data_IF_047652140348
#
_entry.id   IF_047652140348
#
_cell.length_a   1.000
_cell.length_b   1.000
_cell.length_c   1.000
_cell.angle_alpha   90.00
_cell.angle_beta   90.00
_cell.angle_gamma   90.00
#
_symmetry.space_group_name_H-M   'P 1'
#
loop_
_entity.id
_entity.type
_entity.pdbx_description
1 polymer ?
#
# COMPACT_ATOMS: atom_id res chain seq x y z
N UNK A 1 7.63 20.37 -14.77
CA UNK A 1 7.60 19.98 -13.37
C UNK A 1 8.73 18.68 -13.47
N UNK A 2 9.65 18.21 -12.45
CA UNK A 2 10.78 17.91 -12.37
C UNK A 2 10.19 16.40 -11.81
N UNK A 3 10.29 15.00 -12.27
CA UNK A 3 9.95 14.09 -11.46
C UNK A 3 11.23 13.17 -11.09
N UNK A 4 10.70 12.95 -9.53
CA UNK A 4 11.31 11.81 -8.48
C UNK A 4 11.51 10.99 -8.82
N UNK A 5 12.76 10.53 -9.39
CA UNK A 5 12.71 8.76 -9.15
C UNK A 5 13.34 8.39 -8.13
N UNK A 6 12.42 6.76 -7.34
CA UNK A 6 12.74 6.42 -6.44
C UNK A 6 13.13 4.94 -5.81
N UNK A 7 13.38 4.60 -5.44
CA UNK A 7 14.03 2.97 -5.02
C UNK A 7 13.13 2.37 -5.09
N UNK A 8 12.63 1.48 -6.21
CA UNK A 8 11.86 0.62 -6.77
C UNK A 8 12.03 -0.60 -6.06
N UNK A 9 10.74 -1.21 -5.57
CA UNK A 9 10.79 -2.35 -4.66
C UNK A 9 10.55 -3.61 -5.61
N UNK A 10 11.99 -4.00 -5.81
CA UNK A 10 11.69 -4.95 -6.76
C UNK A 10 11.13 -6.69 -6.12
N UNK A 11 10.85 -6.60 -5.36
CA UNK A 11 10.10 -7.93 -4.16
C UNK A 11 9.27 -7.77 -3.17
N UNK A 12 8.40 -8.43 -2.81
CA UNK A 12 7.40 -8.39 -1.58
C UNK A 12 8.20 -8.09 -0.06
N UNK A 13 9.03 -8.89 -0.06
CA UNK A 13 9.90 -8.62 1.30
C UNK A 13 11.08 -7.64 1.02
N UNK A 14 11.66 -7.11 -0.01
CA UNK A 14 12.29 -6.23 -0.15
C UNK A 14 11.96 -5.08 0.75
N UNK A 15 13.08 -4.58 1.82
CA UNK A 15 12.82 -3.38 2.83
C UNK A 15 13.77 -2.03 1.76
N UNK A 16 15.12 -2.53 1.25
CA UNK A 16 16.20 -1.63 0.77
C UNK A 16 16.61 -2.41 0.20
N UNK A 17 17.43 -1.34 -0.91
CA UNK A 17 18.49 -1.65 -1.95
C UNK A 17 19.55 -0.76 -2.04
N UNK A 18 20.61 -1.38 -2.88
CA UNK A 18 21.89 -0.70 -2.92
C UNK A 18 21.52 -0.63 -4.31
N UNK A 19 22.40 0.70 -4.97
CA UNK A 19 22.51 1.20 -6.19
C UNK A 19 23.83 0.71 -6.45
N UNK A 20 24.00 0.14 -7.38
CA UNK A 20 25.35 -0.53 -7.89
C UNK A 20 26.02 0.44 -9.16
N UNK A 21 25.41 0.80 -10.08
CA UNK A 21 25.70 1.59 -10.77
C UNK A 21 24.97 2.37 -11.68
N UNK A 22 25.34 4.09 -11.75
CA UNK A 22 24.66 4.74 -12.71
C UNK A 22 25.02 4.97 -14.04
N UNK A 23 24.10 4.19 -14.93
CA UNK A 23 23.85 4.46 -16.52
C UNK A 23 24.16 6.10 -17.01
N UNK A 24 23.77 6.51 -16.35
CA UNK A 24 23.69 8.15 -16.90
C UNK A 24 24.37 9.04 -15.78
N UNK A 25 24.78 10.11 -16.17
CA UNK A 25 25.38 11.29 -15.56
C UNK A 25 24.40 11.64 -15.29
N UNK A 26 24.50 13.39 -13.70
CA UNK A 26 23.92 14.60 -14.38
C UNK A 26 24.19 15.60 -14.81
N UNK A 27 23.16 16.53 -15.53
CA UNK A 27 22.94 16.65 -16.94
C UNK A 27 22.51 16.11 -18.26
N UNK A 28 22.83 15.10 -18.28
CA UNK A 28 22.13 13.60 -19.71
C UNK A 28 20.82 13.95 -19.68
N UNK A 29 20.42 13.88 -21.40
CA UNK A 29 19.33 13.95 -21.65
C UNK A 29 18.72 12.06 -21.77
N UNK A 30 17.44 12.10 -20.69
CA UNK A 30 16.87 10.76 -20.40
C UNK A 30 15.73 10.39 -21.32
N UNK A 31 15.40 9.04 -22.07
CA UNK A 31 14.15 9.38 -22.38
C UNK A 31 13.14 7.81 -21.44
N UNK A 32 12.25 8.19 -21.31
CA UNK A 32 11.34 6.78 -20.70
C UNK A 32 12.26 5.62 -20.88
N UNK A 33 11.70 4.77 -20.23
CA UNK A 33 12.10 3.21 -21.04
C UNK A 33 13.79 3.37 -20.78
N UNK A 34 14.26 4.37 -20.87
CA UNK A 34 15.93 4.21 -20.64
C UNK A 34 16.45 4.05 -19.24
N UNK A 35 17.41 3.25 -18.91
CA UNK A 35 18.07 2.42 -18.22
C UNK A 35 18.88 3.74 -17.54
N UNK A 36 18.77 3.82 -16.43
CA UNK A 36 18.81 5.13 -15.28
C UNK A 36 20.07 4.17 -14.72
N UNK A 37 19.66 3.44 -13.92
CA UNK A 37 21.34 2.57 -12.90
C UNK A 37 21.09 1.31 -12.24
N UNK A 38 21.83 0.69 -11.98
CA UNK A 38 21.51 -0.87 -11.69
C UNK A 38 21.32 -0.81 -10.17
N UNK A 39 20.13 -1.90 -9.68
CA UNK A 39 20.23 -2.32 -8.18
C UNK A 39 20.60 -3.31 -7.79
N UNK A 40 21.19 -3.31 -6.66
CA UNK A 40 21.45 -5.05 -6.11
C UNK A 40 20.40 -5.25 -5.02
N UNK A 41 20.01 -6.21 -4.84
CA UNK A 41 19.08 -7.08 -3.59
C UNK A 41 20.28 -8.04 -3.32
N UNK A 42 20.12 -8.58 -1.69
CA UNK A 42 20.27 -10.16 -1.29
C UNK A 42 20.23 -10.62 -2.69
N UNK A 43 19.83 -11.25 -3.77
CA UNK A 43 19.55 -11.88 -4.17
C UNK A 43 19.54 -11.93 -5.89
N UNK A 44 18.99 -10.37 -6.55
CA UNK A 44 19.31 -10.24 -7.78
C UNK A 44 19.89 -8.84 -7.78
N UNK A 45 20.41 -8.88 -9.26
CA UNK A 45 20.72 -7.41 -9.54
C UNK A 45 20.12 -6.72 -10.83
N UNK A 46 18.97 -5.78 -11.00
CA UNK A 46 18.36 -5.49 -11.78
C UNK A 46 18.27 -3.72 -12.10
N UNK A 47 18.00 -3.89 -13.82
CA UNK A 47 18.09 -2.57 -14.28
C UNK A 47 16.97 -1.46 -14.17
N UNK A 48 17.06 -0.38 -13.56
CA UNK A 48 15.81 0.32 -13.65
C UNK A 48 15.90 1.60 -14.64
N UNK A 49 15.07 1.49 -15.06
CA UNK A 49 14.26 2.51 -16.09
C UNK A 49 13.69 3.74 -15.44
N UNK A 50 14.55 4.78 -16.72
CA UNK A 50 13.39 5.98 -16.32
C UNK A 50 11.60 6.24 -16.69
N UNK A 51 10.88 6.77 -15.75
CA UNK A 51 9.65 7.14 -15.66
C UNK A 51 9.27 7.75 -16.63
N UNK A 52 10.12 8.21 -17.01
CA UNK A 52 9.78 9.87 -17.48
C UNK A 52 10.95 10.23 -18.27
N UNK A 53 10.60 11.15 -19.75
CA UNK A 53 11.47 11.92 -20.43
C UNK A 53 11.99 13.26 -19.95
N UNK A 54 13.34 13.10 -19.76
CA UNK A 54 13.74 14.89 -19.44
C UNK A 54 15.10 15.23 -19.41
N UNK A 55 15.87 15.85 -18.29
CA UNK A 55 17.45 15.46 -18.56
C UNK A 55 17.69 14.98 -16.46
N UNK A 56 18.49 14.13 -16.68
CA UNK A 56 18.83 13.64 -15.13
C UNK A 56 19.26 15.24 -14.53
N UNK A 57 18.77 15.87 -13.37
CA UNK A 57 19.17 17.14 -12.89
C UNK A 57 20.32 16.89 -11.75
N UNK A 58 19.62 15.95 -10.85
CA UNK A 58 20.79 15.61 -9.75
C UNK A 58 20.85 14.24 -9.20
N UNK A 59 21.64 13.45 -8.94
CA UNK A 59 21.76 12.39 -8.50
C UNK A 59 22.06 12.52 -6.79
N UNK A 60 20.83 12.11 -5.86
CA UNK A 60 20.50 11.80 -4.09
C UNK A 60 21.77 11.01 -3.91
N UNK A 61 21.75 9.79 -4.45
CA UNK A 61 22.51 8.14 -3.81
C UNK A 61 23.34 7.97 -4.71
N UNK A 62 24.75 8.08 -4.17
CA UNK A 62 25.85 7.54 -5.24
C UNK A 62 25.77 5.81 -5.45
N UNK A 63 26.64 5.47 -6.23
CA UNK A 63 26.46 3.60 -5.94
C UNK A 63 27.64 3.47 -5.26
N UNK A 64 27.17 2.24 -4.56
CA UNK A 64 27.77 1.58 -3.52
C UNK A 64 26.53 2.02 -2.18
N UNK A 65 26.01 3.35 -2.34
CA UNK A 65 25.09 3.14 -1.11
C UNK A 65 23.65 2.65 -1.12
N UNK A 66 23.20 2.31 0.17
CA UNK A 66 22.39 1.56 0.44
C UNK A 66 20.89 2.18 0.56
N UNK A 67 19.58 2.47 0.13
CA UNK A 67 18.51 2.97 0.59
C UNK A 67 17.28 2.63 0.70
N UNK A 68 16.33 2.72 1.92
CA UNK A 68 15.07 2.30 1.89
C UNK A 68 14.30 2.18 0.68
N UNK A 69 13.26 1.04 0.29
CA UNK A 69 12.35 1.29 -0.50
C UNK A 69 11.58 2.05 -0.88
N UNK A 70 11.33 3.03 -1.83
CA UNK A 70 10.38 4.28 -2.00
C UNK A 70 11.49 5.61 -1.85
N UNK A 71 12.51 5.52 -1.16
CA UNK A 71 13.28 6.65 -0.90
C UNK A 71 13.66 7.68 -2.79
N UNK A 72 13.91 8.60 -2.60
CA UNK A 72 14.28 9.58 -3.65
C UNK A 72 15.58 9.15 -3.56
N UNK A 73 15.93 8.42 -5.25
CA UNK A 73 17.17 8.52 -5.71
C UNK A 73 17.80 9.42 -6.87
N UNK A 74 17.19 9.83 -7.92
CA UNK A 74 17.29 10.74 -8.58
C UNK A 74 16.33 11.66 -8.91
N UNK A 75 16.46 12.44 -9.52
CA UNK A 75 15.69 13.69 -10.20
C UNK A 75 15.81 14.11 -11.83
N UNK A 76 14.66 13.83 -11.93
CA UNK A 76 14.57 14.18 -13.89
C UNK A 76 13.49 15.36 -14.53
N UNK A 77 14.04 16.38 -15.21
CA UNK A 77 13.78 17.73 -15.25
C UNK A 77 13.66 18.22 -16.43
N UNK A 78 13.45 19.32 -16.43
CA UNK A 78 13.61 20.56 -17.64
C UNK A 78 15.38 21.13 -17.00
N UNK A 79 15.91 21.26 -18.03
CA UNK A 79 17.30 21.80 -17.85
C UNK A 79 17.04 23.48 -17.17
N UNK A 80 17.76 24.04 -15.86
CA UNK A 80 17.48 24.71 -15.17
C UNK A 80 17.13 25.17 -14.19
N UNK A 81 16.25 23.80 -13.70
CA UNK A 81 14.86 23.69 -12.88
C UNK A 81 16.20 23.46 -11.57
N UNK A 82 15.78 24.38 -10.77
CA UNK A 82 16.28 24.26 -9.06
C UNK A 82 15.69 23.39 -8.62
N UNK A 83 16.04 22.19 -8.14
CA UNK A 83 15.95 21.37 -7.38
C UNK A 83 16.41 21.42 -5.47
N UNK A 84 15.62 21.61 -4.83
CA UNK A 84 15.63 21.79 -3.16
C UNK A 84 15.91 20.66 -2.87
N UNK A 85 17.31 19.80 -2.55
CA UNK A 85 16.94 18.85 -1.65
C UNK A 85 16.76 18.98 -0.12
N UNK A 86 16.16 20.00 0.31
CA UNK A 86 15.80 20.37 1.41
C UNK A 86 14.56 19.03 2.22
N UNK A 87 15.12 17.85 2.64
CA UNK A 87 14.40 17.04 3.66
C UNK A 87 13.39 16.82 3.00
N UNK A 88 13.93 15.30 2.20
CA UNK A 88 12.94 14.30 1.24
C UNK A 88 13.16 13.28 2.33
N UNK A 89 12.35 13.81 3.58
CA UNK A 89 11.62 12.19 4.31
C UNK A 89 10.96 11.56 3.21
N UNK A 90 10.20 10.13 3.55
CA UNK A 90 9.47 9.79 2.74
C UNK A 90 8.03 10.22 3.43
N UNK A 91 7.81 11.26 4.07
CA UNK A 91 6.54 11.53 4.17
C UNK A 91 6.22 12.58 3.63
N UNK A 92 6.79 13.49 2.66
CA UNK A 92 7.07 14.07 1.53
C UNK A 92 6.80 14.16 0.09
N UNK A 93 6.72 12.57 -0.07
CA UNK A 93 6.05 11.84 -1.46
C UNK A 93 5.21 12.27 -1.83
N UNK A 94 3.71 13.48 -1.33
CA UNK A 94 2.55 13.22 -1.65
C UNK A 94 2.13 15.05 -1.08
N UNK A 95 2.96 16.08 -1.19
CA UNK A 95 2.14 17.25 -0.84
C UNK A 95 0.68 17.46 -2.03
N UNK A 96 0.11 17.14 -1.79
CA UNK A 96 -1.56 17.48 -2.21
C UNK A 96 -1.16 18.48 -2.47
N UNK A 97 -1.49 18.53 -3.71
CA UNK A 97 -1.95 19.50 -4.81
C UNK A 97 -3.12 20.26 -4.29
N UNK A 98 -2.91 21.66 -3.89
CA UNK A 98 -3.84 22.27 -3.08
C UNK A 98 -5.23 22.38 -4.66
N UNK A 99 -6.70 22.34 -4.07
CA UNK A 99 -7.53 22.57 -4.79
C UNK A 99 -7.31 24.32 -5.48
N UNK A 100 -7.28 24.47 -6.92
CA UNK A 100 -7.33 25.92 -7.41
C UNK A 100 -8.70 26.43 -7.39
N UNK A 101 -9.25 26.60 -6.25
CA UNK A 101 -10.15 27.46 -5.54
C UNK A 101 -11.01 27.52 -4.34
N UNK A 102 -11.61 28.42 -3.58
CA UNK A 102 -11.41 28.35 -2.10
C UNK A 102 -12.25 27.35 -1.05
N UNK A 103 -13.29 26.33 -2.10
CA UNK A 103 -14.19 25.37 -1.45
C UNK A 103 -13.35 23.84 -1.53
N UNK A 104 -12.44 23.05 -0.74
CA UNK A 104 -12.36 21.77 -1.05
C UNK A 104 -13.24 20.96 -0.88
N UNK A 105 -13.55 20.41 -1.86
CA UNK A 105 -14.64 19.17 -2.30
C UNK A 105 -14.51 18.35 -1.42
N UNK A 106 -15.85 18.05 -1.49
CA UNK A 106 -16.45 17.11 -0.35
C UNK A 106 -16.53 15.49 -0.65
N UNK A 107 -15.96 14.52 -0.30
CA UNK A 107 -15.90 13.11 -0.82
C UNK A 107 -16.24 12.35 0.28
N UNK A 108 -17.26 11.95 0.06
CA UNK A 108 -17.92 10.04 0.84
C UNK A 108 -17.10 9.03 0.36
N UNK A 109 -17.14 8.00 1.38
CA UNK A 109 -16.35 6.44 0.40
C UNK A 109 -17.04 5.87 1.25
N UNK A 110 -18.15 4.72 0.71
CA UNK A 110 -18.96 3.43 1.14
C UNK A 110 -18.38 2.71 1.37
N UNK A 111 -17.42 2.01 2.38
CA UNK A 111 -16.61 0.77 2.96
C UNK A 111 -15.20 1.27 3.07
N UNK A 112 -14.89 0.64 3.79
CA UNK A 112 -13.57 0.72 4.31
C UNK A 112 -12.73 -0.49 3.67
N UNK A 113 -12.68 -1.16 3.16
CA UNK A 113 -12.50 -2.42 2.26
C UNK A 113 -10.78 -1.68 1.52
N UNK A 114 -9.99 -2.37 0.84
CA UNK A 114 -9.15 -2.20 0.21
C UNK A 114 -9.53 -1.28 -0.90
N UNK A 115 -10.47 -1.12 -1.69
CA UNK A 115 -10.75 0.04 -2.77
C UNK A 115 -11.27 0.99 -2.08
N UNK A 116 -12.15 1.12 -1.04
CA UNK A 116 -12.35 2.27 -0.20
C UNK A 116 -11.14 2.99 0.58
N UNK A 117 -10.68 2.18 1.16
CA UNK A 117 -8.97 3.05 2.53
C UNK A 117 -8.64 3.75 1.30
N UNK A 118 -8.04 3.16 0.47
CA UNK A 118 -7.40 3.52 -0.71
C UNK A 118 -7.68 4.54 -1.40
N UNK A 119 -8.86 4.81 -1.73
CA UNK A 119 -9.73 5.74 -2.57
C UNK A 119 -9.52 6.75 -2.10
N UNK A 120 -10.18 6.32 -0.51
CA UNK A 120 -9.95 7.82 0.57
C UNK A 120 -8.80 8.43 1.11
N UNK A 121 -7.95 7.66 1.04
CA UNK A 121 -6.35 8.29 1.32
C UNK A 121 -6.44 8.98 0.09
N UNK A 122 -6.12 8.53 -1.29
CA UNK A 122 -5.75 9.46 -2.56
C UNK A 122 -6.78 10.51 -2.53
N UNK A 123 -8.17 10.46 -2.30
CA UNK A 123 -8.60 11.63 -2.66
C UNK A 123 -8.46 12.95 -1.34
N UNK A 124 -8.04 12.34 -0.08
CA UNK A 124 -7.64 13.33 0.40
C UNK A 124 -6.19 13.69 0.54
N UNK A 125 -4.85 12.71 -0.11
CA UNK A 125 -4.32 13.39 -0.46
C UNK A 125 -4.22 14.64 -1.75
N UNK A 126 -5.07 14.30 -2.71
CA UNK A 126 -5.68 15.31 -3.45
C UNK A 126 -6.11 16.64 -3.19
N UNK A 127 -6.18 16.65 -1.47
CA UNK A 127 -6.88 17.82 -0.52
C UNK A 127 -8.02 18.03 -1.09
N UNK A 128 -8.99 16.78 -0.75
CA UNK A 128 -10.19 16.66 -0.85
C UNK A 128 -10.42 16.66 0.71
N UNK A 129 -11.90 16.78 1.27
CA UNK A 129 -12.69 16.80 2.77
C UNK A 129 -13.45 15.08 2.30
N UNK A 130 -12.24 14.61 3.33
CA UNK A 130 -12.70 13.00 2.96
C UNK A 130 -13.90 12.47 3.94
N UNK A 131 -15.03 11.62 4.37
CA UNK A 131 -15.49 10.99 5.16
C UNK A 131 -15.41 9.43 4.70
N UNK A 132 -14.96 8.94 5.24
CA UNK A 132 -15.19 7.07 5.01
C UNK A 132 -15.98 6.32 6.35
N UNK A 133 -16.87 5.70 5.38
CA UNK A 133 -18.08 4.68 6.23
C UNK A 133 -17.65 3.80 6.39
N UNK A 134 -17.33 2.77 7.35
CA UNK A 134 -17.54 1.45 7.34
C UNK A 134 -18.55 0.85 8.60
N UNK A 135 -19.12 -0.06 7.68
CA UNK A 135 -19.74 -0.99 8.87
C UNK A 135 -19.22 -2.02 9.69
N UNK A 136 -18.49 -2.27 9.53
CA UNK A 136 -17.97 -3.25 9.84
C UNK A 136 -16.23 -3.08 10.71
N UNK A 137 -15.22 -3.35 10.02
CA UNK A 137 -13.86 -3.25 10.30
C UNK A 137 -12.61 -2.35 9.19
N UNK A 138 -12.13 -1.52 9.42
CA UNK A 138 -11.14 -0.99 8.64
C UNK A 138 -9.73 -2.14 7.64
N UNK A 139 -10.01 -2.35 6.38
CA UNK A 139 -9.32 -3.13 6.12
C UNK A 139 -10.09 -4.04 5.38
N UNK A 140 -11.76 -4.05 5.28
CA UNK A 140 -12.91 -4.80 4.69
C UNK A 140 -11.94 -6.43 4.83
N UNK A 141 -13.09 -7.18 3.82
CA UNK A 141 -12.57 -8.45 3.55
C UNK A 141 -11.26 -9.11 4.08
N UNK A 142 -10.59 -8.31 2.67
CA UNK A 142 -9.00 -8.54 2.82
C UNK A 142 -8.40 -8.73 3.63
N UNK A 143 -8.28 -7.63 4.72
CA UNK A 143 -7.35 -7.46 5.61
C UNK A 143 -7.68 -8.31 6.69
N UNK A 144 -9.44 -9.03 7.10
CA UNK A 144 -9.81 -8.98 8.42
C UNK A 144 -10.32 -10.64 8.16
N UNK A 145 -10.55 -11.03 6.86
CA UNK A 145 -11.07 -12.34 7.04
C UNK A 145 -10.46 -13.46 5.50
N UNK A 146 -9.62 -12.41 4.58
CA UNK A 146 -9.48 -12.79 3.06
C UNK A 146 -8.18 -12.75 3.55
N UNK A 147 -7.20 -12.27 2.12
CA UNK A 147 -6.09 -12.21 2.01
C UNK A 147 -5.01 -12.57 3.04
N UNK A 148 -5.31 -11.83 4.01
CA UNK A 148 -4.11 -11.67 4.95
C UNK A 148 -3.88 -12.72 6.19
N UNK A 149 -5.26 -12.67 6.36
CA UNK A 149 -4.99 -13.86 7.71
C UNK A 149 -5.01 -15.24 6.71
N UNK A 150 -4.73 -15.66 5.10
CA UNK A 150 -4.76 -16.75 4.59
C UNK A 150 -3.20 -16.84 3.98
N UNK A 151 -3.14 -15.95 3.90
CA UNK A 151 -1.27 -15.60 3.39
C UNK A 151 -0.35 -16.05 5.06
N UNK A 152 -0.70 -15.67 5.75
CA UNK A 152 -0.29 -16.02 7.17
C UNK A 152 -0.51 -17.43 7.49
N UNK A 153 -1.19 -17.94 7.31
CA UNK A 153 -1.66 -19.46 7.54
C UNK A 153 -0.64 -20.34 6.51
N UNK A 154 -0.84 -19.69 4.99
CA UNK A 154 -0.07 -20.45 4.30
C UNK A 154 1.56 -20.17 4.28
N UNK A 155 1.84 -19.12 4.96
CA UNK A 155 3.30 -18.85 5.17
C UNK A 155 4.12 -19.76 6.37
N UNK A 156 2.95 -20.57 7.13
CA UNK A 156 3.17 -21.32 8.07
C UNK A 156 3.09 -22.58 7.85
N UNK A 157 2.65 -22.35 6.84
CA UNK A 157 2.27 -23.93 6.42
C UNK A 157 3.69 -24.55 5.74
N UNK A 158 4.06 -23.36 4.91
CA UNK A 158 5.50 -23.75 4.17
C UNK A 158 6.85 -23.91 5.09
N UNK A 159 6.60 -22.79 6.07
CA UNK A 159 7.96 -23.26 6.98
C UNK A 159 7.80 -24.52 7.52
N UNK A 160 6.80 -25.17 8.04
CA UNK A 160 6.02 -26.75 8.68
C UNK A 160 6.66 -27.31 7.30
N UNK A 161 6.69 -27.40 6.28
CA UNK A 161 6.64 -27.82 4.94
C UNK A 161 8.25 -27.97 4.99
N UNK A 162 8.60 -27.05 4.58
CA UNK A 162 10.68 -26.74 4.59
C UNK A 162 11.10 -27.42 5.62
N UNK A 163 10.64 -27.52 7.00
CA UNK A 163 11.08 -28.47 8.10
C UNK A 163 10.94 -29.64 8.17
N UNK A 164 9.73 -29.96 7.65
CA UNK A 164 9.88 -31.71 7.49
C UNK A 164 10.00 -32.23 6.24
N UNK A 165 10.30 -31.68 5.21
CA UNK A 165 10.23 -32.01 3.45
C UNK A 165 12.14 -31.86 3.64
N UNK A 166 12.54 -31.16 3.91
CA UNK A 166 14.38 -31.02 3.28
C UNK A 166 15.44 -32.10 3.45
N UNK A 167 14.66 -33.27 4.07
CA UNK A 167 16.18 -34.21 3.98
C UNK A 167 16.20 -34.97 3.04
N UNK A 168 16.02 -35.02 1.98
CA UNK A 168 17.03 -35.13 0.84
C UNK A 168 18.43 -33.78 0.24
N UNK A 169 17.87 -32.95 0.99
CA UNK A 169 18.89 -31.94 0.94
C UNK A 169 19.80 -31.92 1.88
N UNK A 170 19.67 -32.54 2.77
CA UNK A 170 20.45 -32.60 4.02
C UNK A 170 19.94 -32.28 5.44
N UNK A 171 18.78 -31.56 5.65
CA UNK A 171 18.09 -30.80 6.53
C UNK A 171 17.13 -31.94 7.31
N UNK A 172 17.52 -32.04 8.52
CA UNK A 172 16.63 -32.96 8.92
C UNK A 172 16.06 -32.32 10.25
N UNK A 173 14.71 -32.69 10.02
CA UNK A 173 14.07 -31.46 11.18
C UNK A 173 13.26 -32.80 12.30
N UNK A 174 14.34 -32.71 13.59
CA UNK A 174 13.61 -34.26 14.42
C UNK A 174 12.37 -33.62 15.43
N UNK A 175 11.32 -34.41 14.98
CA UNK A 175 10.03 -33.80 15.96
C UNK A 175 9.42 -32.33 16.02
N UNK A 176 9.53 -32.05 14.94
CA UNK A 176 8.52 -30.64 14.34
C UNK A 176 7.01 -30.88 14.87
N UNK A 177 6.31 -30.01 15.27
CA UNK A 177 5.11 -29.83 15.91
C UNK A 177 4.50 -28.66 15.71
N UNK A 178 2.99 -28.76 14.91
CA UNK A 178 2.44 -27.45 14.94
C UNK A 178 2.04 -26.89 16.45
N UNK A 179 2.47 -26.03 16.72
CA UNK A 179 1.22 -25.21 17.81
C UNK A 179 -0.15 -24.71 17.33
N UNK A 180 -0.91 -24.93 17.69
CA UNK A 180 -1.94 -24.38 16.81
C UNK A 180 -2.65 -23.17 17.57
N UNK A 181 -2.77 -23.07 18.22
CA UNK A 181 -3.00 -21.81 19.59
C UNK A 181 -1.71 -20.30 19.24
N UNK A 182 -0.13 -20.93 18.78
CA UNK A 182 0.27 -19.61 18.20
C UNK A 182 0.03 -19.72 16.78
N UNK A 183 -0.54 -20.14 15.98
CA UNK A 183 -0.61 -20.26 14.76
C UNK A 183 -1.62 -19.28 14.10
N UNK A 184 -2.60 -19.03 15.40
CA UNK A 184 -4.16 -18.45 15.58
C UNK A 184 -3.48 -17.21 15.88
N UNK A 185 -2.70 -17.15 16.96
CA UNK A 185 -2.35 -16.14 17.49
C UNK A 185 -1.28 -15.17 16.72
N UNK A 186 -0.68 -15.62 15.85
CA UNK A 186 0.37 -15.12 14.79
C UNK A 186 -0.41 -14.54 13.60
N UNK A 187 -1.94 -15.45 13.30
CA UNK A 187 -2.60 -14.86 11.93
C UNK A 187 -2.96 -13.49 12.47
N UNK A 188 -3.88 -13.84 14.16
CA UNK A 188 -4.43 -12.83 14.32
C UNK A 188 -3.36 -11.27 14.47
N UNK A 189 -2.37 -11.48 15.13
CA UNK A 189 -1.41 -10.07 14.87
C UNK A 189 -1.18 -9.60 13.81
N UNK A 190 -0.89 -10.24 12.50
CA UNK A 190 -0.82 -9.92 11.33
C UNK A 190 -1.87 -9.41 10.71
N UNK A 191 -3.08 -9.86 11.52
CA UNK A 191 -4.50 -9.05 11.16
C UNK A 191 -4.40 -7.55 11.80
N UNK A 192 -4.59 -7.33 13.21
CA UNK A 192 -3.89 -6.61 13.91
C UNK A 192 -3.09 -5.44 13.36
N UNK A 193 -1.82 -5.78 13.19
CA UNK A 193 -1.07 -4.98 12.88
C UNK A 193 -1.30 -3.66 11.16
N UNK A 194 -1.93 -4.94 10.33
CA UNK A 194 -1.85 -4.49 8.85
C UNK A 194 -3.64 -3.71 9.08
N UNK A 195 -4.49 -3.95 10.29
CA UNK A 195 -5.91 -3.08 10.42
C UNK A 195 -5.66 -1.73 11.10
N UNK A 196 -4.34 -1.95 11.62
CA UNK A 196 -3.71 -0.62 12.66
C UNK A 196 -3.31 0.23 12.43
N UNK A 197 -2.33 -0.08 11.00
CA UNK A 197 -1.68 0.53 10.05
C UNK A 197 -2.75 1.20 8.76
N UNK A 198 -3.79 0.81 8.60
CA UNK A 198 -5.11 1.80 7.97
C UNK A 198 -5.08 2.16 8.39
N UNK A 199 -5.64 2.23 9.91
CA UNK A 199 -6.46 3.06 11.00
C UNK A 199 -5.43 4.65 11.15
N UNK A 200 -4.18 4.30 10.83
CA UNK A 200 -3.20 5.07 10.93
C UNK A 200 -3.03 6.19 9.87
N UNK A 201 -3.02 5.58 8.78
CA UNK A 201 -3.01 6.53 7.35
C UNK A 201 -4.29 7.37 7.33
N UNK A 202 -5.68 6.71 7.80
CA UNK A 202 -6.53 7.27 7.92
C UNK A 202 -6.90 8.48 8.94
N UNK A 203 -6.43 8.59 9.72
CA UNK A 203 -6.13 9.70 10.77
C UNK A 203 -5.06 10.14 10.28
N UNK A 204 -4.29 9.98 9.65
CA UNK A 204 -2.57 10.98 9.35
C UNK A 204 -3.45 11.77 7.95
N UNK A 205 -4.33 11.41 6.83
CA UNK A 205 -4.42 11.58 5.94
C UNK A 205 -5.74 12.57 6.94
N UNK A 206 -6.15 13.28 8.13
CA UNK A 206 -7.65 13.72 8.44
C UNK A 206 -8.55 13.25 8.03
N UNK A 207 -8.60 12.34 7.35
CA UNK A 207 -10.09 11.23 7.16
C UNK A 207 -11.28 11.03 8.58
N UNK A 208 -12.49 11.82 8.20
CA UNK A 208 -13.03 11.45 9.37
C UNK A 208 -13.99 9.89 8.78
N UNK A 209 -13.51 9.20 9.76
CA UNK A 209 -13.79 7.70 9.76
C UNK A 209 -15.09 7.57 10.84
N UNK A 210 -16.52 7.08 10.12
CA UNK A 210 -17.48 7.07 10.52
C UNK A 210 -18.12 5.36 10.78
N UNK A 211 -18.28 4.62 11.79
CA UNK A 211 -18.72 3.52 11.99
C UNK A 211 -20.24 2.93 12.20
N UNK A 212 -20.59 2.18 11.09
CA UNK A 212 -21.77 2.32 10.88
C UNK A 212 -22.33 2.41 9.56
N UNK A 213 -24.00 1.39 8.73
CA UNK A 213 -24.56 1.19 7.84
C UNK A 213 -24.83 2.43 7.40
N UNK A 214 -24.18 2.46 6.16
CA UNK A 214 -24.92 3.96 5.02
C UNK A 214 -25.96 3.12 4.32
N UNK A 215 -27.00 4.17 4.08
CA UNK A 215 -28.41 4.23 2.99
C UNK A 215 -28.33 5.63 2.90
N UNK A 216 -28.29 5.13 1.35
CA UNK A 216 -28.63 6.28 0.51
C UNK A 216 -29.96 7.02 0.97
N UNK A 217 -30.37 8.39 1.14
CA UNK A 217 -31.71 9.32 1.51
C UNK A 217 -31.75 10.32 0.11
N UNK A 218 -30.69 10.18 -0.64
CA UNK A 218 -31.04 11.33 -1.75
C UNK A 218 -29.20 10.83 -2.35
N UNK A 219 -29.76 11.52 -4.02
CA UNK A 219 -27.94 11.37 -4.88
C UNK A 219 -26.87 11.59 -4.11
N UNK A 220 -26.59 12.84 -3.25
CA UNK A 220 -25.43 13.46 -2.35
C UNK A 220 -26.06 13.15 -1.07
N UNK A 221 -26.73 12.57 -0.04
CA UNK A 221 -26.91 12.46 1.14
C UNK A 221 -26.93 10.89 1.19
N UNK A 222 -26.32 10.27 2.68
CA UNK A 222 -26.01 8.62 3.03
C UNK A 222 -26.51 9.42 4.55
N UNK A 223 -27.33 8.17 5.20
CA UNK A 223 -27.64 8.71 6.57
C UNK A 223 -27.02 7.25 7.19
N UNK A 224 -26.46 7.25 8.82
CA UNK A 224 -25.32 6.16 9.35
C UNK A 224 -26.08 6.43 10.29
N UNK A 225 -27.12 5.60 11.22
CA UNK A 225 -27.90 5.83 11.91
C UNK A 225 -28.41 7.00 12.29
N UNK A 226 -28.65 7.92 13.04
CA UNK A 226 -29.50 9.11 13.03
C UNK A 226 -28.92 10.22 12.35
N UNK A 227 -27.26 10.11 11.73
CA UNK A 227 -26.85 11.47 11.31
C UNK A 227 -26.76 11.07 9.58
N UNK A 228 -26.94 12.54 9.41
CA UNK A 228 -27.03 12.78 7.55
C UNK A 228 -25.40 13.41 7.22
N UNK A 229 -24.73 12.17 6.15
CA UNK A 229 -23.97 12.79 5.51
C UNK A 229 -23.80 13.07 4.16
N UNK A 230 -23.69 14.65 3.73
CA UNK A 230 -23.42 15.11 2.43
C UNK A 230 -21.83 15.53 1.68
N UNK A 231 -21.91 15.20 0.78
CA UNK A 231 -20.83 15.32 -0.17
C UNK A 231 -21.30 15.62 -1.59
N UNK A 232 -19.66 16.33 -2.06
CA UNK A 232 -19.91 16.56 -3.77
C UNK A 232 -20.10 15.16 -4.07
N UNK A 233 -19.19 14.64 -4.30
CA UNK A 233 -18.52 13.48 -4.76
C UNK A 233 -18.60 12.26 -3.93
N UNK A 234 -19.39 10.97 -4.37
CA UNK A 234 -19.37 9.60 -3.15
C UNK A 234 -19.14 8.15 -4.12
N UNK A 235 -18.43 7.85 -3.70
CA UNK A 235 -17.27 6.66 -3.77
C UNK A 235 -17.84 5.16 -3.23
N UNK A 236 -18.71 4.48 -4.16
CA UNK A 236 -18.99 2.92 -3.23
C UNK A 236 -18.46 2.18 -3.46
N UNK A 237 -17.89 1.35 -2.66
CA UNK A 237 -16.83 0.46 -2.45
C UNK A 237 -17.10 -0.52 -0.92
N UNK A 238 -18.44 -0.19 -1.25
CA UNK A 238 -18.77 -1.40 -0.23
C UNK A 238 -18.89 -3.01 -0.42
N UNK A 239 -17.59 -3.68 -1.33
CA UNK A 239 -17.42 -4.94 -1.26
C UNK A 239 -18.82 -5.58 -1.61
N UNK A 240 -18.20 -6.95 -0.92
CA UNK A 240 -19.42 -7.86 -1.68
C UNK A 240 -19.41 -9.10 -0.38
N UNK A 241 -20.19 -10.10 -0.17
CA UNK A 241 -20.30 -11.18 1.14
C UNK A 241 -20.18 -12.69 0.34
N UNK A 242 -19.93 -13.31 0.87
CA UNK A 242 -20.21 -14.87 0.32
C UNK A 242 -22.16 -15.38 0.62
N UNK A 243 -22.20 -16.18 -0.72
CA UNK A 243 -23.20 -16.87 -0.60
C UNK A 243 -23.68 -17.80 -0.41
N UNK A 244 -24.08 -18.53 0.66
CA UNK A 244 -24.26 -19.61 1.14
C UNK A 244 -25.71 -20.34 0.40
N UNK A 245 -25.34 -21.30 -0.72
CA UNK A 245 -26.09 -21.80 -1.32
C UNK A 245 -27.21 -22.84 -0.67
N UNK A 246 -28.07 -22.83 -1.43
CA UNK A 246 -29.18 -23.48 -0.13
C UNK A 246 -29.26 -25.07 -0.94
N UNK A 247 -28.13 -25.34 -0.28
CA UNK A 247 -27.69 -27.14 -0.52
C UNK A 247 -28.02 -27.92 1.19
N UNK A 248 -28.98 -29.11 0.56
CA UNK A 248 -28.94 -29.71 2.23
C UNK A 248 -27.58 -30.16 2.86
N UNK A 249 -27.81 -30.12 3.82
CA UNK A 249 -26.21 -30.01 5.05
C UNK A 249 -25.57 -28.72 5.33
N UNK A 250 -25.42 -27.79 4.19
CA UNK A 250 -24.33 -26.99 4.17
C UNK A 250 -24.61 -25.43 5.02
N UNK A 251 -25.72 -25.47 5.87
CA UNK A 251 -25.58 -24.68 7.21
C UNK A 251 -25.50 -25.57 8.78
N UNK A 252 -25.65 -26.61 8.26
CA UNK A 252 -25.51 -27.65 9.72
C UNK A 252 -24.06 -27.34 10.22
N UNK A 253 -24.61 -27.12 11.81
CA UNK A 253 -22.76 -27.31 12.38
C UNK A 253 -22.58 -28.29 12.70
N UNK A 254 -21.34 -28.31 12.31
CA UNK A 254 -20.14 -29.98 12.40
C UNK A 254 -19.98 -29.32 14.34
#
# INVERSE_FOLDING_TARGET
MGKIVVMPKLGLTMTEGTVDEWKKKEGEPVKEGEVLFSVSTDKLTNDIEATASGTLLKIAVQAGETVPCLAPVAFIGEPGETVDLGTASPANVCKPAQPAGDEAVTVLVIGGGPGGYTAAIRAAQLGAKVTLIEKAQVGGTCLNRGCMPTKAMLHTSEIYEAATGSAAIGIVGADVRVDWEKVQGFRASVVEKLTSGVKALVKLNKITLVEGNAKFISTKTVKVEDKEYTADRIIIAAGSYPIIPDIPGVKDSR
#
